data_IF_767747386000
#
_entry.id   IF_767747386000
#
_cell.length_a   1.000
_cell.length_b   1.000
_cell.length_c   1.000
_cell.angle_alpha   90.00
_cell.angle_beta   90.00
_cell.angle_gamma   90.00
#
_symmetry.space_group_name_H-M   'P 1'
#
loop_
_entity.id
_entity.type
_entity.pdbx_description
1 polymer ?
#
# COMPACT_ATOMS: atom_id res chain seq x y z
N UNK A 1 26.22 -10.69 32.44
CA UNK A 1 27.22 -11.68 31.86
C UNK A 1 25.95 -12.71 31.23
N UNK A 2 26.03 -11.73 29.91
CA UNK A 2 24.91 -12.43 28.82
C UNK A 2 25.38 -13.44 27.95
N UNK A 3 24.84 -13.82 27.62
CA UNK A 3 24.85 -15.04 26.60
C UNK A 3 23.59 -15.29 25.92
N UNK A 4 24.12 -15.54 24.09
CA UNK A 4 23.09 -15.49 22.99
C UNK A 4 22.66 -16.68 22.93
N UNK A 5 21.14 -16.26 22.82
CA UNK A 5 19.84 -17.44 22.95
C UNK A 5 19.82 -18.12 21.89
N UNK A 6 20.76 -17.64 20.81
CA UNK A 6 21.12 -18.36 19.31
C UNK A 6 21.67 -19.76 19.34
N UNK A 7 23.20 -19.40 19.75
CA UNK A 7 23.87 -20.61 19.56
C UNK A 7 24.57 -20.90 21.12
N UNK A 8 24.52 -19.65 22.24
CA UNK A 8 24.78 -20.20 23.73
C UNK A 8 26.19 -19.47 23.81
N UNK A 9 26.78 -18.66 22.82
CA UNK A 9 28.13 -18.21 23.33
C UNK A 9 27.89 -17.12 24.70
N UNK A 10 28.68 -16.58 25.37
CA UNK A 10 28.79 -15.72 26.28
C UNK A 10 29.40 -14.56 25.58
N UNK A 11 28.53 -13.45 25.87
CA UNK A 11 28.82 -12.41 25.41
C UNK A 11 28.92 -11.00 26.27
N UNK A 12 29.73 -10.25 25.99
CA UNK A 12 30.68 -9.05 26.29
C UNK A 12 29.49 -8.13 26.62
N UNK A 13 29.23 -7.65 27.72
CA UNK A 13 28.46 -6.50 27.87
C UNK A 13 28.84 -5.15 26.77
N UNK A 14 27.70 -5.15 26.03
CA UNK A 14 27.11 -3.55 25.29
C UNK A 14 27.56 -3.75 23.72
N UNK A 15 27.69 -5.26 23.39
CA UNK A 15 27.96 -5.60 21.78
C UNK A 15 25.93 -5.80 21.44
N UNK A 16 25.84 -5.26 20.12
CA UNK A 16 24.43 -5.69 20.12
C UNK A 16 24.29 -6.48 18.79
N UNK A 17 25.76 -7.24 18.50
CA UNK A 17 25.03 -9.21 17.76
C UNK A 17 26.21 -9.56 18.37
N UNK A 18 25.86 -10.90 18.46
CA UNK A 18 26.42 -12.08 18.78
C UNK A 18 27.66 -11.95 17.84
N UNK A 19 28.84 -11.85 18.64
CA UNK A 19 30.19 -12.32 17.71
C UNK A 19 30.42 -13.31 16.95
N UNK A 20 29.81 -14.79 17.38
CA UNK A 20 30.25 -15.80 16.79
C UNK A 20 29.36 -16.51 15.87
N UNK A 21 27.80 -15.62 16.18
CA UNK A 21 27.23 -16.67 14.99
C UNK A 21 26.15 -15.37 14.34
N UNK A 22 26.58 -13.83 15.08
CA UNK A 22 25.61 -12.87 14.47
C UNK A 22 24.27 -12.70 14.84
N UNK A 23 23.70 -13.29 15.39
CA UNK A 23 22.17 -13.20 16.03
C UNK A 23 22.22 -11.66 16.74
N UNK A 24 21.28 -10.62 16.55
CA UNK A 24 20.95 -9.56 17.42
C UNK A 24 20.72 -10.40 18.67
N UNK A 25 21.22 -9.64 19.69
CA UNK A 25 21.30 -9.49 21.24
C UNK A 25 20.74 -8.53 21.61
N UNK A 26 19.42 -8.42 21.88
CA UNK A 26 18.20 -7.65 22.22
C UNK A 26 18.58 -7.54 23.74
N UNK A 27 19.61 -7.01 24.41
CA UNK A 27 19.61 -6.66 25.36
C UNK A 27 18.22 -5.95 25.89
N UNK A 28 17.96 -6.59 27.33
CA UNK A 28 16.60 -6.41 27.91
C UNK A 28 15.32 -6.36 27.34
N UNK A 29 15.05 -7.39 28.31
CA UNK A 29 13.50 -7.37 28.09
C UNK A 29 12.64 -6.39 28.26
N UNK A 30 12.20 -5.78 27.67
CA UNK A 30 10.99 -4.93 27.48
C UNK A 30 9.89 -5.10 28.41
N UNK A 31 9.39 -4.07 29.81
CA UNK A 31 8.45 -4.58 30.12
C UNK A 31 6.96 -4.12 29.17
N UNK A 32 6.80 -4.76 27.91
CA UNK A 32 6.07 -4.66 27.39
C UNK A 32 6.38 -5.34 25.66
N UNK A 33 7.17 -6.61 26.15
CA UNK A 33 7.24 -7.65 24.98
C UNK A 33 5.61 -7.95 24.22
N UNK A 34 6.00 -7.90 23.22
CA UNK A 34 4.77 -7.94 21.98
C UNK A 34 4.02 -9.42 22.76
N UNK A 35 5.12 -10.42 23.03
CA UNK A 35 4.56 -12.08 23.61
C UNK A 35 3.19 -12.06 24.68
N UNK A 36 3.02 -10.87 25.28
CA UNK A 36 2.09 -10.80 26.13
C UNK A 36 1.15 -9.89 25.42
N UNK A 37 0.90 -9.08 24.83
CA UNK A 37 -0.32 -8.35 24.07
C UNK A 37 -0.75 -9.23 22.78
N UNK A 38 0.54 -10.35 22.21
CA UNK A 38 0.11 -11.44 21.45
C UNK A 38 -1.11 -12.57 21.91
N UNK A 39 -0.48 -12.85 23.05
CA UNK A 39 -1.01 -13.69 24.17
C UNK A 39 -2.52 -13.46 24.63
N UNK A 40 -2.82 -11.98 24.83
CA UNK A 40 -4.00 -12.06 25.48
C UNK A 40 -4.96 -11.55 24.04
N UNK A 41 -4.04 -11.01 22.81
CA UNK A 41 -5.22 -10.62 21.59
C UNK A 41 -5.70 -12.09 21.57
N UNK A 42 -4.88 -13.36 21.21
CA UNK A 42 -5.26 -14.49 20.96
C UNK A 42 -6.81 -15.48 22.02
N UNK A 43 -6.34 -15.36 23.06
CA UNK A 43 -7.29 -15.43 24.10
C UNK A 43 -8.49 -14.62 23.49
N UNK A 44 -8.72 -13.41 23.28
CA UNK A 44 -10.02 -11.75 22.69
C UNK A 44 -10.68 -13.21 21.62
N UNK A 45 -9.66 -13.44 20.57
CA UNK A 45 -10.06 -14.51 19.43
C UNK A 45 -10.66 -15.23 19.42
N UNK A 46 -10.36 -16.37 20.67
CA UNK A 46 -10.68 -17.74 20.67
C UNK A 46 -12.14 -17.27 21.50
N UNK A 47 -12.89 -16.64 22.26
CA UNK A 47 -14.03 -16.00 22.78
C UNK A 47 -14.69 -15.21 21.57
N UNK A 48 -14.11 -14.43 20.95
CA UNK A 48 -14.90 -13.87 19.43
C UNK A 48 -15.04 -15.25 18.71
N UNK A 49 -14.32 -16.07 18.55
CA UNK A 49 -14.71 -17.31 17.44
C UNK A 49 -15.86 -17.90 18.38
N UNK A 50 -15.54 -18.35 19.54
CA UNK A 50 -16.52 -19.55 19.97
C UNK A 50 -18.06 -18.84 20.33
N UNK A 51 -18.39 -17.54 19.79
CA UNK A 51 -19.38 -16.84 19.63
C UNK A 51 -19.83 -15.63 21.06
N UNK A 52 -18.57 -15.87 21.75
CA UNK A 52 -18.69 -15.23 22.94
C UNK A 52 -17.93 -13.59 23.21
N UNK A 53 -18.82 -13.45 21.97
CA UNK A 53 -18.69 -11.43 21.00
C UNK A 53 -18.75 -10.45 22.34
N UNK A 54 -19.28 -10.26 23.55
CA UNK A 54 -19.39 -9.53 24.64
C UNK A 54 -18.48 -9.87 25.12
N UNK A 55 -17.89 -10.83 25.54
CA UNK A 55 -17.01 -11.17 26.70
C UNK A 55 -15.31 -10.67 25.87
N UNK A 56 -15.29 -11.03 24.89
CA UNK A 56 -13.88 -10.57 23.72
C UNK A 56 -13.86 -9.05 23.67
N UNK A 57 -15.35 -8.76 23.51
CA UNK A 57 -14.98 -7.10 24.27
C UNK A 57 -14.73 -6.45 25.02
N UNK A 58 -15.25 -7.09 26.51
CA UNK A 58 -15.18 -6.49 28.03
C UNK A 58 -13.58 -6.97 27.77
N UNK A 59 -12.88 -8.13 27.25
CA UNK A 59 -11.32 -8.61 27.70
C UNK A 59 -10.62 -7.81 26.76
N UNK A 60 -10.51 -7.04 25.85
CA UNK A 60 -10.32 -6.49 25.39
C UNK A 60 -10.03 -4.66 25.54
N UNK A 61 -11.43 -4.44 26.28
CA UNK A 61 -11.44 -3.24 26.96
C UNK A 61 -10.09 -2.83 28.28
N UNK A 62 -10.29 -4.01 29.09
CA UNK A 62 -9.82 -3.98 30.38
C UNK A 62 -8.37 -4.17 29.73
N UNK A 63 -7.96 -4.69 28.93
CA UNK A 63 -6.41 -4.93 28.41
C UNK A 63 -6.46 -3.56 27.94
N UNK A 64 -6.61 -2.96 27.33
CA UNK A 64 -6.27 -1.53 26.42
C UNK A 64 -6.65 -0.33 27.11
N UNK A 65 -7.69 -0.63 27.89
CA UNK A 65 -8.42 0.63 28.73
C UNK A 65 -9.48 1.39 27.03
N UNK A 66 -9.58 0.98 26.22
CA UNK A 66 -10.66 1.14 24.65
C UNK A 66 -12.21 1.59 25.35
N UNK A 67 -12.62 2.39 24.29
CA UNK A 67 -14.10 2.79 24.38
C UNK A 67 -14.41 1.71 24.17
N UNK A 68 -16.00 0.81 24.21
CA UNK A 68 -17.02 0.03 23.96
C UNK A 68 -16.81 0.25 22.13
N UNK A 69 -16.83 1.37 21.39
CA UNK A 69 -17.22 1.20 20.27
C UNK A 69 -15.40 1.14 19.37
N UNK A 70 -14.41 1.07 20.04
CA UNK A 70 -13.19 0.62 19.42
C UNK A 70 -12.61 -0.33 19.69
N UNK A 71 -13.37 -1.04 21.10
CA UNK A 71 -12.96 -2.73 21.14
C UNK A 71 -14.31 -3.40 20.31
N UNK A 72 -15.29 -3.30 20.21
CA UNK A 72 -16.30 -3.51 19.31
C UNK A 72 -15.42 -3.86 17.99
N UNK A 73 -14.75 -2.85 17.24
CA UNK A 73 -14.51 -2.36 16.10
C UNK A 73 -13.21 -3.24 15.64
N UNK A 74 -12.19 -3.53 17.05
CA UNK A 74 -11.08 -4.57 16.87
C UNK A 74 -11.80 -5.95 17.19
N UNK A 75 -12.51 -5.79 17.79
CA UNK A 75 -12.89 -7.56 17.93
C UNK A 75 -13.30 -8.03 16.43
N UNK A 76 -14.64 -7.05 15.90
CA UNK A 76 -15.27 -7.35 14.96
C UNK A 76 -14.05 -7.77 13.58
N UNK A 77 -13.24 -7.00 13.37
CA UNK A 77 -11.99 -7.01 12.32
C UNK A 77 -11.02 -8.06 12.44
N UNK A 78 -10.69 -8.93 13.61
CA UNK A 78 -10.21 -10.22 13.94
C UNK A 78 -11.03 -11.01 13.53
N UNK A 79 -12.63 -10.67 13.58
CA UNK A 79 -13.26 -12.18 13.10
C UNK A 79 -13.23 -12.00 11.76
N UNK A 80 -13.24 -10.91 11.19
CA UNK A 80 -13.55 -10.66 9.62
C UNK A 80 -11.99 -11.04 8.64
N UNK A 81 -11.03 -10.75 9.47
CA UNK A 81 -9.27 -10.92 9.25
C UNK A 81 -9.24 -13.03 9.61
N UNK A 82 -10.05 -13.25 10.25
CA UNK A 82 -9.73 -15.16 10.34
C UNK A 82 -8.72 -14.75 10.96
N UNK A 83 -8.03 -13.99 12.36
CA UNK A 83 -6.93 -13.92 13.14
C UNK A 83 -6.60 -13.22 13.86
N UNK A 84 -5.52 -12.98 14.51
CA UNK A 84 -4.49 -12.12 15.30
C UNK A 84 -3.33 -12.73 14.67
N UNK A 85 -3.09 -12.13 14.06
CA UNK A 85 -1.76 -12.27 13.30
C UNK A 85 -0.91 -10.83 13.62
N UNK A 86 -0.25 -10.17 15.19
CA UNK A 86 0.19 -9.04 15.45
C UNK A 86 0.88 -8.44 14.51
N UNK A 87 0.88 -8.57 13.06
CA UNK A 87 1.70 -7.99 12.12
C UNK A 87 0.30 -7.66 11.06
N UNK A 88 -0.97 -7.66 11.42
CA UNK A 88 -2.18 -7.08 10.73
C UNK A 88 -1.71 -5.70 10.69
N UNK A 89 -0.85 -4.45 10.61
CA UNK A 89 -0.83 -3.61 10.56
C UNK A 89 -2.15 -3.55 9.03
N UNK A 90 -3.50 -2.50 9.05
CA UNK A 90 -4.39 -2.88 8.20
C UNK A 90 -3.24 -2.22 6.75
N UNK A 91 -2.76 -3.42 6.17
CA UNK A 91 -2.65 -3.73 4.62
C UNK A 91 -3.18 -2.91 3.94
N UNK A 92 -3.55 -1.19 3.99
CA UNK A 92 -3.67 -0.46 3.03
C UNK A 92 -2.77 -1.18 1.96
N UNK A 93 -3.64 -1.75 0.74
CA UNK A 93 -2.73 -2.37 -0.48
C UNK A 93 -0.97 -1.48 -0.74
N UNK A 94 -0.37 -2.41 -0.44
CA UNK A 94 1.27 -1.70 -0.49
C UNK A 94 0.56 -0.23 -1.37
N UNK A 95 0.99 0.31 -0.72
CA UNK A 95 0.66 1.94 -1.75
C UNK A 95 1.65 2.16 -3.10
N UNK A 96 2.26 1.55 -3.05
CA UNK A 96 3.37 1.40 -4.12
C UNK A 96 2.55 0.38 -5.46
N UNK A 97 1.81 -1.01 -4.88
CA UNK A 97 0.44 -1.80 -6.13
C UNK A 97 -0.53 -0.90 -6.33
N UNK A 98 -0.93 0.05 -5.79
CA UNK A 98 -2.15 0.72 -5.97
C UNK A 98 -1.15 2.34 -7.23
N UNK A 99 -0.05 2.68 -6.72
CA UNK A 99 0.43 3.56 -7.70
C UNK A 99 1.14 2.81 -8.89
N UNK A 100 1.55 1.97 -8.94
CA UNK A 100 1.63 1.18 -10.19
C UNK A 100 0.74 1.29 -11.38
N UNK A 101 -0.32 0.60 -10.37
CA UNK A 101 -1.90 0.46 -11.01
C UNK A 101 -2.18 1.71 -11.78
N UNK A 102 -2.09 2.57 -11.18
CA UNK A 102 -2.64 4.00 -11.69
C UNK A 102 -1.52 4.31 -12.75
N UNK A 103 -0.39 4.52 -12.40
CA UNK A 103 0.50 4.64 -13.81
C UNK A 103 0.54 3.95 -14.59
N UNK A 104 0.03 2.29 -14.60
CA UNK A 104 0.00 1.52 -16.03
C UNK A 104 -1.27 1.99 -16.47
N UNK A 105 -2.54 2.44 -15.55
CA UNK A 105 -3.55 3.01 -16.40
C UNK A 105 -3.52 4.43 -17.02
N UNK A 106 -2.70 5.27 -16.09
CA UNK A 106 -2.52 6.79 -16.87
C UNK A 106 -1.00 6.45 -18.33
N UNK A 107 -0.94 5.90 -18.20
CA UNK A 107 -0.09 5.60 -19.60
C UNK A 107 -0.72 4.59 -20.33
N UNK A 108 -1.45 3.66 -20.34
CA UNK A 108 -2.09 2.64 -21.53
C UNK A 108 -3.50 3.43 -21.55
N UNK A 109 -4.02 4.02 -20.82
CA UNK A 109 -5.50 4.65 -20.75
C UNK A 109 -5.76 5.96 -20.87
N UNK A 110 -4.79 6.25 -20.45
CA UNK A 110 -4.58 8.21 -19.98
C UNK A 110 -5.45 8.29 -18.82
N UNK A 111 -4.86 9.61 -18.54
CA UNK A 111 -5.13 10.29 -17.56
C UNK A 111 -6.68 10.27 -16.57
N UNK A 112 -7.61 10.24 -17.58
CA UNK A 112 -9.18 10.82 -16.90
C UNK A 112 -9.00 9.20 -16.52
N UNK A 113 -8.62 7.80 -16.93
CA UNK A 113 -8.62 6.50 -16.93
C UNK A 113 -8.11 6.43 -15.27
N UNK A 114 -6.97 6.82 -14.61
CA UNK A 114 -6.26 6.83 -13.81
C UNK A 114 -6.99 7.55 -12.87
N UNK A 115 -7.34 9.14 -13.15
CA UNK A 115 -8.62 9.57 -11.41
C UNK A 115 -9.52 8.99 -11.51
N UNK A 116 -10.51 8.03 -12.61
CA UNK A 116 -11.93 7.44 -11.92
C UNK A 116 -11.05 6.46 -10.85
N UNK A 117 -10.17 5.59 -11.40
CA UNK A 117 -9.91 4.61 -10.58
C UNK A 117 -8.96 4.74 -9.12
N UNK A 118 -8.48 6.05 -9.07
CA UNK A 118 -7.60 6.26 -7.77
C UNK A 118 -9.12 6.78 -6.73
N UNK A 119 -10.04 7.41 -7.53
CA UNK A 119 -11.49 7.82 -6.96
C UNK A 119 -12.41 6.54 -6.35
N UNK A 120 -12.11 5.08 -7.19
CA UNK A 120 -13.01 4.33 -6.83
C UNK A 120 -12.67 3.51 -5.43
N UNK A 121 -11.11 3.80 -5.67
CA UNK A 121 -10.20 3.10 -4.59
C UNK A 121 -10.11 3.75 -3.11
N UNK A 122 -9.89 4.71 -3.71
CA UNK A 122 -9.88 5.68 -2.21
C UNK A 122 -10.90 6.91 -1.57
N UNK A 123 -11.87 7.11 -2.58
CA UNK A 123 -13.21 7.27 -2.24
C UNK A 123 -13.06 9.02 -2.55
N UNK A 124 -12.13 9.60 -2.76
CA UNK A 124 -11.91 11.02 -2.68
C UNK A 124 -12.61 11.85 -3.91
N UNK A 125 -12.45 13.34 -3.61
CA UNK A 125 -13.14 14.01 -4.40
C UNK A 125 -12.36 14.20 -5.94
N UNK A 126 -12.38 14.92 -6.72
CA UNK A 126 -12.22 14.98 -8.25
C UNK A 126 -10.68 15.63 -8.19
N UNK A 127 -10.80 16.77 -7.29
CA UNK A 127 -9.57 17.42 -7.08
C UNK A 127 -8.62 16.93 -6.24
N UNK A 128 -8.44 15.89 -5.51
CA UNK A 128 -7.60 14.99 -4.93
C UNK A 128 -6.97 14.09 -5.83
N UNK A 129 -8.25 13.17 -6.68
CA UNK A 129 -7.84 12.50 -7.32
C UNK A 129 -7.09 13.24 -8.28
N UNK A 130 -7.16 14.28 -9.11
CA UNK A 130 -6.30 14.69 -10.21
C UNK A 130 -5.22 15.13 -9.87
N UNK A 131 -4.70 15.80 -8.24
CA UNK A 131 -3.57 16.27 -7.63
C UNK A 131 -2.46 15.02 -7.58
N UNK A 132 -3.36 13.90 -7.23
CA UNK A 132 -2.49 12.53 -7.19
C UNK A 132 -2.21 12.04 -7.74
N UNK A 133 -2.38 12.11 -8.87
CA UNK A 133 -2.60 11.41 -10.26
C UNK A 133 -1.38 12.07 -11.18
N UNK A 134 -1.64 13.52 -10.38
CA UNK A 134 -0.52 14.62 -11.55
C UNK A 134 1.14 14.29 -10.72
N UNK A 135 0.75 14.41 -9.62
CA UNK A 135 2.13 13.83 -8.63
C UNK A 135 2.83 12.69 -8.90
N UNK A 136 1.82 11.77 -9.20
CA UNK A 136 2.29 10.48 -9.08
C UNK A 136 3.08 10.51 -10.32
N UNK A 137 2.61 11.08 -11.25
CA UNK A 137 2.92 11.11 -12.66
C UNK A 137 4.68 11.96 -13.26
N UNK A 138 4.71 13.14 -12.43
CA UNK A 138 5.83 14.20 -11.83
C UNK A 138 6.58 13.46 -11.56
N UNK A 139 6.51 12.63 -10.12
CA UNK A 139 7.03 12.00 -9.78
C UNK A 139 8.27 11.03 -10.54
N UNK A 140 7.30 9.78 -10.64
CA UNK A 140 8.17 9.17 -11.75
C UNK A 140 8.29 9.10 -13.35
N UNK A 141 8.77 10.76 -13.44
CA UNK A 141 9.05 11.23 -14.93
C UNK A 141 8.70 10.48 -16.23
N UNK A 142 7.16 9.79 -15.93
CA UNK A 142 6.61 8.87 -16.99
C UNK A 142 5.59 10.65 -17.76
N UNK A 143 6.07 10.84 -19.01
CA UNK A 143 5.70 12.02 -19.80
C UNK A 143 4.79 10.69 -20.56
N UNK A 144 3.37 10.50 -19.86
CA UNK A 144 2.06 9.89 -20.49
C UNK A 144 1.87 10.66 -22.11
N UNK A 145 1.82 9.39 -22.78
CA UNK A 145 2.16 9.87 -24.39
C UNK A 145 0.60 10.32 -25.03
N UNK A 146 1.10 11.61 -24.92
CA UNK A 146 -0.24 12.52 -25.51
C UNK A 146 -0.40 11.99 -27.10
N UNK A 147 -0.99 11.15 -27.27
CA UNK A 147 -0.98 10.72 -29.10
C UNK A 147 -1.20 9.08 -29.34
N UNK A 148 -2.42 8.72 -28.76
CA UNK A 148 -3.67 7.67 -29.64
C UNK A 148 -4.68 8.02 -29.75
N UNK A 149 -5.03 9.24 -30.46
CA UNK A 149 -6.23 9.30 -31.57
C UNK A 149 -6.01 9.82 -32.49
N UNK A 150 -6.67 9.01 -33.57
CA UNK A 150 -6.71 8.87 -35.11
C UNK A 150 -7.15 9.83 -35.49
N UNK A 151 -6.87 10.92 -36.08
CA UNK A 151 -7.53 11.38 -37.06
C UNK A 151 -6.46 12.74 -38.21
N UNK A 152 -6.83 12.22 -39.57
CA UNK A 152 -6.92 13.38 -40.86
C UNK A 152 -5.15 13.53 -40.71
N UNK A 153 -4.58 12.51 -41.78
CA UNK A 153 -3.81 13.02 -43.05
C UNK A 153 -4.74 14.32 -43.67
N UNK A 154 -4.60 15.42 -43.53
CA UNK A 154 -4.83 16.83 -43.76
C UNK A 154 -3.90 17.47 -44.11
N UNK A 155 -2.61 17.77 -45.24
CA UNK A 155 -1.85 18.25 -45.65
C UNK A 155 -1.44 17.33 -47.04
N UNK A 156 -1.69 17.89 -48.53
CA UNK A 156 -1.75 19.38 -49.03
C UNK A 156 -2.97 19.30 -49.95
N UNK A 157 -3.88 20.33 -49.79
CA UNK A 157 -4.79 21.13 -51.03
C UNK A 157 -4.26 21.93 -51.60
N UNK A 158 -3.61 22.23 -52.79
CA UNK A 158 -3.74 23.41 -53.88
C UNK A 158 -2.43 24.27 -53.72
N UNK A 159 -1.71 24.05 -54.39
CA UNK A 159 -0.57 25.45 -55.01
C UNK A 159 -0.92 25.40 -56.23
N UNK A 160 -1.63 26.43 -56.81
CA UNK A 160 -2.03 26.66 -58.19
C UNK A 160 -0.84 27.22 -58.81
N UNK A 161 0.29 26.94 -59.64
CA UNK A 161 0.98 27.01 -60.36
C UNK A 161 0.12 26.97 -61.74
N UNK A 162 -0.16 28.03 -61.86
CA UNK A 162 -0.64 29.00 -63.88
C UNK A 162 1.48 28.69 -64.41
N UNK A 163 1.24 27.96 -65.19
CA UNK A 163 2.77 27.57 -66.32
C UNK A 163 2.01 27.18 -67.27
N UNK A 164 2.29 27.83 -68.12
CA UNK A 164 2.09 27.73 -69.73
C UNK A 164 3.56 26.70 -69.93
N UNK A 165 3.02 25.63 -70.62
CA UNK A 165 4.68 24.83 -71.11
C UNK A 165 4.07 23.96 -71.61
N UNK A 166 4.02 23.75 -73.58
CA UNK A 166 3.39 22.74 -74.02
C UNK A 166 4.35 21.54 -73.96
N UNK A 167 3.75 20.50 -73.92
CA UNK A 167 4.40 18.69 -74.70
C UNK A 167 3.10 17.81 -75.56
N UNK A 168 3.58 18.25 -76.82
CA UNK A 168 3.01 17.47 -77.74
C UNK A 168 3.72 15.94 -77.40
N UNK A 169 3.13 14.80 -77.70
CA UNK A 169 4.16 13.45 -77.55
C UNK A 169 3.08 12.46 -77.50
N UNK A 170 2.60 12.04 -78.83
CA UNK A 170 2.44 10.74 -79.25
C UNK A 170 0.51 10.53 -78.62
#
# INVERSE_FOLDING_TARGET
MDYCRACGAEVKDGVQRCPQCGSPIDSFGDPGSPASDDVLLHEIWDLAKSGEVIDAIKRYREATGSDLRTAKDAVDRMLASGGVSGHALPQRPPVEHLEAEILDIAQNQGKIAAIKRYREVRGCGLKDAKEAVEALLDQHGVKAHAGAGCASVLLFATALGTGAGCWWGW
#
